data_IF_916038223803
#
_entry.id   IF_916038223803
#
_cell.length_a   1.000
_cell.length_b   1.000
_cell.length_c   1.000
_cell.angle_alpha   90.00
_cell.angle_beta   90.00
_cell.angle_gamma   90.00
#
_symmetry.space_group_name_H-M   'P 1'
#
loop_
_entity.id
_entity.type
_entity.pdbx_description
1 polymer ?
#
# COMPACT_ATOMS: atom_id res chain seq x y z
N UNK A 1 35.43 -41.70 34.50
CA UNK A 1 35.27 -41.22 33.29
C UNK A 1 34.41 -41.61 32.86
N UNK A 2 33.13 -40.62 32.91
CA UNK A 2 31.83 -40.61 32.11
C UNK A 2 32.24 -39.45 30.85
N UNK A 3 32.00 -40.27 29.49
CA UNK A 3 32.12 -39.08 28.36
C UNK A 3 31.38 -37.66 28.84
N UNK A 4 31.92 -36.42 28.61
CA UNK A 4 31.07 -35.71 28.76
C UNK A 4 30.45 -35.80 26.91
N UNK A 5 28.85 -35.68 26.91
CA UNK A 5 28.31 -35.18 26.16
C UNK A 5 28.30 -33.50 25.25
N UNK A 6 29.22 -33.86 23.56
CA UNK A 6 29.19 -32.02 22.89
C UNK A 6 28.56 -31.49 23.26
N UNK A 7 28.12 -30.89 23.72
CA UNK A 7 26.67 -29.26 23.44
C UNK A 7 26.81 -29.27 21.80
N UNK A 8 25.99 -29.87 21.11
CA UNK A 8 25.92 -29.54 19.40
C UNK A 8 25.14 -27.87 19.70
N UNK A 9 26.31 -27.07 18.84
CA UNK A 9 25.96 -25.78 18.43
C UNK A 9 25.01 -25.79 18.06
N UNK A 10 23.97 -24.74 17.71
CA UNK A 10 22.88 -24.36 17.26
C UNK A 10 23.54 -24.06 15.88
N UNK A 11 22.74 -25.05 14.85
CA UNK A 11 22.67 -24.19 13.90
C UNK A 11 22.84 -22.75 13.64
N UNK A 12 23.38 -22.37 13.45
CA UNK A 12 23.17 -20.73 12.44
C UNK A 12 22.01 -20.85 11.32
N UNK A 13 20.89 -20.24 11.50
CA UNK A 13 19.53 -19.90 10.54
C UNK A 13 20.47 -19.14 9.58
N UNK A 14 20.11 -20.12 8.14
CA UNK A 14 20.30 -19.55 6.66
C UNK A 14 19.79 -18.48 6.79
N UNK A 15 20.38 -17.19 6.42
CA UNK A 15 19.42 -15.77 5.81
C UNK A 15 18.01 -16.47 5.21
N UNK A 16 16.88 -15.91 5.59
CA UNK A 16 15.75 -16.07 4.68
C UNK A 16 15.78 -15.68 3.41
N UNK A 17 16.10 -16.45 2.76
CA UNK A 17 16.46 -15.86 1.00
C UNK A 17 15.25 -15.04 0.11
N UNK A 18 13.85 -14.50 1.35
CA UNK A 18 13.09 -13.85 0.08
C UNK A 18 12.87 -12.58 0.88
N UNK A 19 12.12 -11.43 0.35
CA UNK A 19 11.84 -10.12 1.31
C UNK A 19 10.23 -10.08 0.63
N UNK A 20 9.89 -9.47 2.04
CA UNK A 20 8.65 -8.83 1.24
C UNK A 20 8.42 -7.64 1.38
N UNK A 21 8.01 -7.20 0.15
CA UNK A 21 7.89 -5.80 0.08
C UNK A 21 6.02 -5.26 0.27
N UNK A 22 5.88 -4.25 0.48
CA UNK A 22 4.42 -3.34 0.34
C UNK A 22 4.29 -3.20 -1.17
N UNK A 23 3.34 -3.13 -1.45
CA UNK A 23 2.91 -3.06 -2.93
C UNK A 23 2.05 -1.84 -2.64
N UNK A 24 2.66 -0.64 -2.93
CA UNK A 24 2.09 0.60 -3.09
C UNK A 24 1.40 1.43 -4.23
N UNK A 25 0.59 2.50 -3.51
CA UNK A 25 -0.04 2.81 -4.60
C UNK A 25 0.42 3.59 -5.98
N UNK A 26 -0.14 4.29 -6.82
CA UNK A 26 0.26 4.60 -8.40
C UNK A 26 0.86 6.07 -7.65
N UNK A 27 0.23 6.96 -6.76
CA UNK A 27 0.94 8.10 -6.34
C UNK A 27 2.09 7.82 -5.89
N UNK A 28 2.23 6.76 -4.68
CA UNK A 28 3.24 6.63 -3.27
C UNK A 28 4.69 6.08 -5.10
N UNK A 29 3.98 4.92 -5.37
CA UNK A 29 5.18 4.70 -6.32
C UNK A 29 5.67 5.80 -7.90
N UNK A 30 4.78 6.56 -8.34
CA UNK A 30 5.07 7.21 -9.27
C UNK A 30 6.56 7.83 -9.14
N UNK A 31 7.21 8.30 -10.47
CA UNK A 31 7.85 9.06 -10.49
C UNK A 31 8.09 10.69 -9.83
N UNK A 32 8.60 11.42 -9.74
CA UNK A 32 8.49 13.05 -9.39
C UNK A 32 8.33 13.68 -10.30
N UNK A 33 6.59 14.16 -11.02
CA UNK A 33 6.15 15.04 -11.93
C UNK A 33 7.06 16.13 -11.98
N UNK A 34 7.54 17.02 -12.63
CA UNK A 34 7.94 18.71 -12.63
C UNK A 34 6.77 19.36 -13.55
N UNK A 35 6.25 20.42 -12.82
CA UNK A 35 5.73 21.56 -13.59
C UNK A 35 6.56 22.76 -13.47
N UNK A 36 6.76 23.43 -14.93
CA UNK A 36 7.53 25.22 -15.40
C UNK A 36 6.44 26.09 -14.54
N UNK A 37 7.68 27.00 -14.02
CA UNK A 37 7.23 28.21 -13.05
C UNK A 37 8.40 29.30 -13.20
N UNK A 38 7.77 30.06 -13.21
CA UNK A 38 8.69 31.36 -13.44
C UNK A 38 8.84 32.02 -11.60
N UNK A 39 10.37 31.81 -11.51
CA UNK A 39 10.57 32.59 -10.14
C UNK A 39 11.03 33.68 -10.47
N UNK A 40 11.54 34.79 -9.33
CA UNK A 40 12.48 35.44 -9.68
C UNK A 40 12.94 35.75 -8.17
N UNK A 41 14.46 36.72 -7.77
CA UNK A 41 15.25 36.90 -6.49
C UNK A 41 14.17 38.02 -5.73
N UNK A 42 14.37 38.13 -4.64
CA UNK A 42 14.16 39.25 -4.10
C UNK A 42 15.15 40.00 -3.69
N UNK A 43 15.07 41.39 -4.40
CA UNK A 43 16.10 41.99 -4.19
C UNK A 43 16.08 43.05 -2.70
N UNK A 44 15.01 43.16 -2.24
CA UNK A 44 14.45 43.99 -1.47
C UNK A 44 13.76 42.93 -0.33
N UNK A 45 14.55 42.47 1.00
CA UNK A 45 13.96 41.52 1.69
C UNK A 45 12.67 41.65 2.29
N UNK A 46 12.54 43.21 2.51
CA UNK A 46 11.55 44.09 3.88
C UNK A 46 9.80 43.79 2.92
N UNK A 47 10.41 43.62 1.74
CA UNK A 47 8.94 43.23 0.88
C UNK A 47 8.51 41.93 0.71
N UNK A 48 9.52 40.88 1.67
CA UNK A 48 8.93 39.73 0.59
C UNK A 48 7.51 39.18 1.84
N UNK A 49 7.19 39.90 2.29
CA UNK A 49 5.98 39.42 3.16
C UNK A 49 4.51 40.10 2.42
N UNK A 50 4.90 41.19 2.15
CA UNK A 50 4.07 41.61 0.90
C UNK A 50 3.70 41.07 -0.39
N UNK A 51 5.42 40.69 -1.06
CA UNK A 51 5.16 40.01 -2.43
C UNK A 51 4.48 38.64 -2.22
N UNK A 52 4.79 37.49 -1.08
CA UNK A 52 4.06 36.40 -0.40
C UNK A 52 2.70 36.75 -1.17
N UNK A 53 2.37 37.80 0.28
CA UNK A 53 0.64 37.66 0.15
C UNK A 53 0.17 38.64 -1.31
N UNK A 54 0.40 38.99 -1.69
CA UNK A 54 0.08 39.80 -3.23
C UNK A 54 0.15 38.33 -4.59
N UNK A 55 1.10 38.18 -4.54
CA UNK A 55 1.85 36.56 -5.54
C UNK A 55 0.75 35.71 -4.78
N UNK A 56 0.22 35.56 -3.80
CA UNK A 56 -1.00 34.38 -2.95
C UNK A 56 -2.12 34.73 -3.86
N UNK A 57 -3.05 36.12 -4.01
CA UNK A 57 -3.99 36.20 -4.78
C UNK A 57 -3.57 36.59 -6.06
N UNK A 58 -2.83 37.23 -6.46
CA UNK A 58 -2.84 37.12 -7.82
C UNK A 58 -2.79 35.75 -8.94
N UNK A 59 -1.45 35.25 -8.05
CA UNK A 59 -0.82 33.87 -8.69
C UNK A 59 -1.30 32.48 -7.57
N UNK A 60 -2.10 32.09 -7.15
CA UNK A 60 -2.52 31.35 -6.25
C UNK A 60 -1.96 29.76 -6.73
N UNK A 61 -1.02 29.34 -6.22
CA UNK A 61 -0.81 27.93 -6.21
C UNK A 61 -1.55 27.00 -5.76
N UNK A 62 -2.85 26.75 -6.49
CA UNK A 62 -3.68 26.02 -5.92
C UNK A 62 -3.29 24.39 -6.48
N UNK A 63 -3.76 23.73 -5.49
CA UNK A 63 -3.12 21.89 -5.44
C UNK A 63 -1.97 21.80 -5.31
N UNK A 64 -0.88 23.06 -5.04
CA UNK A 64 0.16 23.01 -5.04
C UNK A 64 0.95 23.36 -3.17
N UNK A 65 -0.47 23.08 -2.28
CA UNK A 65 0.35 23.85 -0.81
C UNK A 65 1.43 22.72 -0.23
N UNK A 66 1.86 21.94 -0.92
CA UNK A 66 3.44 21.20 -0.14
C UNK A 66 4.36 22.18 -0.65
N UNK A 67 4.38 23.19 -1.86
CA UNK A 67 5.41 23.91 -2.46
C UNK A 67 5.82 25.29 -1.20
N UNK A 68 6.87 25.06 -1.07
CA UNK A 68 7.37 26.51 -0.43
C UNK A 68 7.50 28.17 -0.98
N UNK A 69 6.47 28.69 -1.42
CA UNK A 69 6.70 30.50 -2.46
C UNK A 69 8.18 30.48 -1.99
N UNK A 70 8.86 30.53 -1.05
CA UNK A 70 10.11 31.35 -1.29
C UNK A 70 11.13 30.17 -0.27
N UNK A 71 12.11 30.47 -1.29
CA UNK A 71 13.43 29.60 -0.97
C UNK A 71 14.62 30.23 -0.88
N UNK A 72 16.28 30.06 0.11
CA UNK A 72 17.01 30.46 0.37
C UNK A 72 18.30 30.16 -1.00
N UNK A 73 18.46 30.93 -1.28
CA UNK A 73 19.60 30.86 -2.34
C UNK A 73 20.71 29.77 -2.11
N UNK A 74 20.97 28.80 -2.83
CA UNK A 74 22.22 28.06 -2.12
C UNK A 74 23.35 29.16 -2.39
N UNK A 75 23.66 29.54 -3.34
CA UNK A 75 24.81 30.38 -3.69
C UNK A 75 25.01 31.44 -2.31
N UNK A 76 26.14 31.49 -1.85
CA UNK A 76 26.18 32.48 -0.89
C UNK A 76 26.87 33.59 -1.89
N UNK A 77 27.28 33.54 -2.60
CA UNK A 77 28.09 34.80 -3.57
C UNK A 77 27.03 35.79 -4.54
N UNK A 78 25.09 34.98 -4.21
CA UNK A 78 24.67 35.92 -4.56
C UNK A 78 24.23 37.09 -3.94
N UNK A 79 23.52 38.13 -4.27
CA UNK A 79 23.57 39.35 -3.90
C UNK A 79 22.29 39.48 -3.11
N UNK A 80 21.76 38.67 -3.38
CA UNK A 80 20.11 38.46 -3.01
C UNK A 80 20.01 37.01 -2.52
N UNK A 81 19.75 36.76 -1.31
CA UNK A 81 19.59 35.43 -0.42
C UNK A 81 18.22 34.54 -0.79
N UNK A 82 17.16 35.16 -1.17
CA UNK A 82 16.09 34.65 -1.18
C UNK A 82 15.16 34.48 -2.39
N UNK A 83 14.55 33.96 -3.00
CA UNK A 83 13.94 33.43 -4.51
C UNK A 83 12.58 32.94 -4.34
N UNK A 84 11.61 33.74 -5.17
CA UNK A 84 10.30 33.58 -4.64
C UNK A 84 9.94 32.85 -6.05
N UNK A 85 8.76 31.88 -5.90
CA UNK A 85 7.84 31.61 -7.30
C UNK A 85 6.86 32.46 -7.37
N UNK A 86 6.49 33.21 -8.43
CA UNK A 86 5.77 33.83 -9.02
C UNK A 86 4.32 33.47 -9.63
N UNK A 87 4.95 32.44 -10.16
CA UNK A 87 3.46 32.04 -10.94
C UNK A 87 3.94 31.02 -11.52
N UNK A 88 2.78 29.75 -12.45
CA UNK A 88 3.21 28.50 -13.32
C UNK A 88 3.17 29.14 -14.44
N UNK A 89 3.57 28.27 -15.74
CA UNK A 89 4.07 28.56 -16.98
C UNK A 89 2.54 28.67 -17.52
N UNK A 90 1.81 27.71 -16.73
CA UNK A 90 0.43 27.86 -17.44
C UNK A 90 -0.49 28.83 -17.16
N UNK A 91 -0.26 29.75 -16.01
CA UNK A 91 -0.90 30.78 -15.79
C UNK A 91 -0.51 31.98 -16.22
N UNK A 92 0.36 31.53 -17.67
CA UNK A 92 0.39 32.63 -18.31
C UNK A 92 -0.04 32.32 -20.07
N UNK A 93 0.12 31.29 -20.24
CA UNK A 93 -0.42 30.45 -21.55
C UNK A 93 -1.39 30.47 -21.95
N UNK A 94 -1.89 32.05 -21.67
CA UNK A 94 -3.49 32.45 -22.67
C UNK A 94 -2.31 33.34 -23.68
N UNK A 95 -1.60 33.49 -23.47
CA UNK A 95 -0.58 34.50 -24.14
C UNK A 95 0.54 34.46 -24.65
N UNK A 96 0.90 33.65 -26.15
CA UNK A 96 1.65 33.28 -26.90
C UNK A 96 3.00 34.45 -27.16
N UNK A 97 4.37 33.97 -25.99
CA UNK A 97 5.20 34.74 -26.40
C UNK A 97 6.34 34.56 -24.89
N UNK A 98 7.43 34.49 -25.30
CA UNK A 98 8.50 35.50 -24.37
C UNK A 98 8.49 35.77 -23.43
N UNK A 99 7.92 35.01 -22.11
CA UNK A 99 7.71 36.16 -21.01
C UNK A 99 8.48 36.66 -20.40
N UNK A 100 8.55 37.96 -20.71
CA UNK A 100 9.51 39.25 -19.76
C UNK A 100 9.05 39.65 -18.33
N UNK A 101 9.37 40.24 -17.61
CA UNK A 101 9.12 40.94 -16.55
C UNK A 101 7.87 41.44 -16.86
N UNK A 102 7.95 42.71 -17.80
CA UNK A 102 7.21 43.61 -18.19
C UNK A 102 5.95 42.51 -19.02
N UNK A 103 5.61 41.40 -19.55
CA UNK A 103 4.69 40.68 -20.20
C UNK A 103 3.51 39.95 -18.95
N UNK A 104 4.21 40.11 -17.82
CA UNK A 104 3.57 39.78 -16.40
C UNK A 104 2.00 40.75 -16.32
N UNK A 105 1.80 40.98 -16.96
CA UNK A 105 0.70 41.87 -17.06
C UNK A 105 0.96 43.04 -16.17
N UNK A 106 1.56 44.68 -16.99
CA UNK A 106 1.32 45.69 -16.73
C UNK A 106 0.31 45.97 -16.00
N UNK A 107 0.63 46.48 -14.30
CA UNK A 107 -0.23 46.57 -13.21
C UNK A 107 -1.15 45.10 -12.11
N UNK A 108 -0.84 44.42 -12.05
CA UNK A 108 -1.11 43.35 -11.25
C UNK A 108 -1.03 43.56 -9.97
N UNK A 109 0.15 43.81 -9.68
CA UNK A 109 0.77 43.94 -8.35
C UNK A 109 2.23 44.74 -8.05
N UNK A 110 2.77 45.80 -7.17
CA UNK A 110 3.64 46.68 -7.03
C UNK A 110 4.76 45.50 -6.68
N UNK A 111 5.85 45.12 -7.89
CA UNK A 111 7.11 44.70 -8.89
C UNK A 111 8.47 44.88 -7.88
N UNK A 112 8.32 46.27 -6.85
CA UNK A 112 9.23 46.95 -6.23
C UNK A 112 9.74 45.52 -5.16
N UNK A 113 10.73 45.53 -5.47
CA UNK A 113 12.25 44.47 -4.50
C UNK A 113 11.96 42.77 -5.58
N UNK A 114 11.45 42.90 -6.64
CA UNK A 114 11.24 41.57 -7.21
C UNK A 114 12.78 42.26 -8.32
N UNK A 115 13.86 40.70 -8.37
CA UNK A 115 14.86 40.73 -9.97
C UNK A 115 14.16 40.07 -11.04
N UNK A 116 15.33 39.80 -11.76
CA UNK A 116 14.91 39.01 -13.16
C UNK A 116 14.16 38.22 -12.79
N UNK A 117 13.70 37.44 -14.40
CA UNK A 117 12.30 36.51 -13.27
C UNK A 117 13.46 35.15 -14.50
N UNK A 118 13.47 34.43 -14.07
CA UNK A 118 13.99 33.27 -14.21
C UNK A 118 13.25 32.10 -14.27
N UNK A 119 13.29 30.66 -15.46
CA UNK A 119 12.46 29.79 -15.34
C UNK A 119 13.26 28.07 -14.22
N UNK A 120 11.95 27.58 -13.58
CA UNK A 120 12.37 26.72 -13.03
C UNK A 120 11.65 25.70 -12.85
N UNK A 121 12.38 24.57 -12.44
CA UNK A 121 10.93 23.08 -12.44
C UNK A 121 10.52 23.31 -10.93
N UNK A 122 9.07 22.86 -10.96
CA UNK A 122 8.82 22.71 -9.44
C UNK A 122 7.84 21.12 -9.33
N UNK A 123 8.45 20.65 -8.17
CA UNK A 123 7.59 19.21 -8.13
C UNK A 123 5.25 19.53 -8.72
N UNK A 124 5.38 18.79 -8.88
CA UNK A 124 3.59 18.90 -9.41
C UNK A 124 3.12 18.24 -8.79
N UNK A 125 3.53 17.08 -7.73
CA UNK A 125 2.41 16.68 -6.92
C UNK A 125 3.16 16.45 -5.07
N UNK A 126 2.45 16.74 -4.38
CA UNK A 126 3.38 16.46 -2.88
C UNK A 126 4.24 14.93 -2.85
N UNK A 127 4.88 15.26 -2.41
CA UNK A 127 5.81 13.57 -2.54
C UNK A 127 5.07 13.02 -0.97
N UNK A 128 4.87 11.33 -1.43
CA UNK A 128 3.97 10.71 -0.21
C UNK A 128 5.06 9.64 0.32
N UNK A 129 6.56 9.63 -0.37
CA UNK A 129 7.38 8.58 0.20
C UNK A 129 8.46 9.68 0.55
N UNK A 130 9.49 8.98 1.31
CA UNK A 130 10.93 9.88 1.85
C UNK A 130 11.68 9.52 0.26
N UNK A 131 11.83 8.55 -0.88
CA UNK A 131 12.14 8.48 -2.16
C UNK A 131 11.65 9.66 -2.94
N UNK A 132 10.49 9.82 -2.72
CA UNK A 132 9.89 10.94 -3.59
C UNK A 132 10.40 12.32 -3.11
N UNK A 133 9.98 12.45 -1.85
CA UNK A 133 10.52 13.85 -1.00
C UNK A 133 11.96 14.39 -0.88
N UNK A 134 13.12 13.65 -1.39
CA UNK A 134 14.09 13.72 -1.56
C UNK A 134 14.63 13.84 -2.77
N UNK A 135 14.10 13.78 -4.25
CA UNK A 135 14.31 14.13 -5.25
C UNK A 135 13.28 15.40 -5.99
N UNK A 136 11.84 15.35 -5.16
CA UNK A 136 11.06 16.62 -4.90
C UNK A 136 12.01 17.56 -4.82
N UNK A 137 12.71 17.56 -3.24
CA UNK A 137 13.40 18.92 -2.41
C UNK A 137 14.77 19.13 -3.34
N UNK A 138 15.34 18.45 -4.45
CA UNK A 138 16.22 18.69 -5.56
C UNK A 138 16.07 19.99 -6.52
N UNK A 139 14.61 19.92 -7.08
CA UNK A 139 13.93 20.99 -7.51
C UNK A 139 13.48 22.53 -7.07
N UNK A 140 12.83 21.74 -5.61
CA UNK A 140 12.52 23.06 -5.22
C UNK A 140 11.68 22.77 -3.75
N UNK A 141 11.99 23.43 -2.58
CA UNK A 141 12.14 23.30 -0.84
C UNK A 141 10.37 23.05 -1.52
N UNK A 142 10.07 21.46 -0.41
CA UNK A 142 8.64 21.11 -0.68
C UNK A 142 8.20 20.48 0.78
N UNK A 143 7.17 20.87 1.48
CA UNK A 143 6.82 20.30 3.14
C UNK A 143 6.94 18.41 2.76
N UNK A 144 6.92 18.05 3.77
CA UNK A 144 6.34 16.06 3.53
C UNK A 144 6.07 16.17 5.27
N UNK A 145 5.54 15.29 4.96
CA UNK A 145 4.75 14.72 6.08
C UNK A 145 4.58 13.13 6.39
N UNK A 146 5.55 12.30 6.70
CA UNK A 146 6.54 11.39 6.31
C UNK A 146 5.19 10.38 7.02
N UNK A 147 4.78 9.36 6.01
CA UNK A 147 4.18 7.92 6.70
C UNK A 147 5.38 7.35 7.46
N UNK A 148 4.99 6.91 8.52
CA UNK A 148 6.38 6.08 8.97
C UNK A 148 5.89 4.67 8.87
N UNK A 149 4.55 4.51 8.47
CA UNK A 149 4.44 2.73 8.13
C UNK A 149 5.27 2.96 6.61
N UNK A 150 4.76 3.05 5.67
CA UNK A 150 5.47 3.34 4.37
C UNK A 150 7.05 3.70 4.41
N UNK A 151 7.74 4.35 5.15
CA UNK A 151 9.21 4.57 5.47
C UNK A 151 10.15 3.11 6.18
N UNK A 152 9.01 2.58 6.83
CA UNK A 152 9.77 1.29 7.71
C UNK A 152 9.39 0.34 6.35
N UNK A 153 8.17 -0.08 5.87
CA UNK A 153 8.42 -0.63 4.75
C UNK A 153 8.88 -0.97 3.70
N UNK A 154 9.07 0.17 3.16
CA UNK A 154 10.47 0.99 1.98
C UNK A 154 12.11 0.18 2.57
N UNK A 155 11.99 0.11 3.80
CA UNK A 155 13.48 -0.29 4.05
C UNK A 155 13.25 -1.58 4.75
N UNK A 156 12.61 -2.05 4.34
CA UNK A 156 12.41 -3.92 4.70
C UNK A 156 12.22 -4.33 5.97
N UNK A 157 11.68 -3.19 6.85
CA UNK A 157 12.01 -3.49 8.40
C UNK A 157 10.56 -3.45 9.21
N UNK A 158 9.53 -3.70 8.02
CA UNK A 158 8.13 -3.87 8.46
C UNK A 158 7.83 -5.14 9.58
N UNK A 159 8.18 -6.01 9.22
CA UNK A 159 8.44 -7.27 10.08
C UNK A 159 9.45 -8.08 10.66
N UNK A 160 9.36 -8.08 11.87
CA UNK A 160 10.31 -8.85 12.89
C UNK A 160 10.71 -10.42 12.18
N UNK A 161 11.97 -10.99 12.53
CA UNK A 161 12.21 -12.13 12.33
C UNK A 161 10.96 -13.18 12.49
N UNK A 162 10.54 -13.25 13.32
CA UNK A 162 9.37 -14.18 14.35
C UNK A 162 8.39 -13.87 13.36
N UNK A 163 8.13 -12.54 12.97
CA UNK A 163 6.72 -12.38 11.82
C UNK A 163 6.95 -13.06 10.46
N UNK A 164 8.04 -13.13 10.22
CA UNK A 164 8.96 -13.50 8.79
C UNK A 164 8.69 -15.06 8.88
N UNK A 165 9.44 -15.82 9.57
CA UNK A 165 9.22 -17.31 10.08
C UNK A 165 7.74 -17.39 10.10
N UNK A 166 6.45 -16.83 10.74
CA UNK A 166 4.97 -17.50 11.15
C UNK A 166 4.46 -16.90 9.10
N UNK A 167 4.94 -16.11 8.39
CA UNK A 167 4.69 -15.98 6.94
C UNK A 167 4.98 -17.13 6.20
N UNK A 168 6.26 -17.25 6.44
CA UNK A 168 6.89 -18.42 5.68
C UNK A 168 6.20 -19.85 6.07
N UNK A 169 5.81 -20.03 7.24
CA UNK A 169 5.02 -21.40 7.55
C UNK A 169 3.13 -21.01 6.28
N UNK A 170 2.58 -19.92 6.73
CA UNK A 170 1.94 -20.16 6.03
C UNK A 170 1.53 -19.94 4.77
N UNK A 171 2.59 -19.10 4.33
CA UNK A 171 2.83 -19.75 2.49
C UNK A 171 3.42 -20.98 2.13
N UNK A 172 4.27 -21.86 2.83
CA UNK A 172 4.43 -22.99 2.69
C UNK A 172 2.97 -23.75 3.09
N UNK A 173 2.20 -23.60 3.99
CA UNK A 173 0.55 -24.04 3.95
C UNK A 173 0.29 -23.82 2.51
N UNK A 174 0.17 -22.67 2.11
CA UNK A 174 -0.54 -22.57 0.71
C UNK A 174 0.12 -22.98 -0.36
N UNK A 175 1.61 -23.61 -0.40
CA UNK A 175 2.37 -24.02 -1.59
C UNK A 175 1.91 -25.73 -1.45
N UNK A 176 1.62 -26.34 -0.15
CA UNK A 176 1.46 -27.93 -0.07
C UNK A 176 -0.40 -27.39 -0.61
N UNK A 177 -0.88 -26.41 -0.19
CA UNK A 177 -2.11 -26.87 -1.22
C UNK A 177 -2.66 -26.66 -2.57
N UNK A 178 -1.39 -25.83 -3.30
CA UNK A 178 -0.99 -25.78 -4.51
C UNK A 178 -1.02 -27.01 -5.60
N UNK A 179 0.21 -27.67 -4.16
CA UNK A 179 0.34 -28.92 -4.86
C UNK A 179 -0.53 -29.97 -4.76
N UNK A 180 -1.37 -29.89 -3.91
CA UNK A 180 -2.70 -30.91 -3.66
C UNK A 180 -3.52 -30.49 -4.84
N UNK A 181 -4.09 -29.13 -4.78
CA UNK A 181 -4.72 -28.65 -6.14
C UNK A 181 -4.19 -29.32 -7.61
N UNK A 182 -2.59 -29.60 -7.84
CA UNK A 182 -2.13 -29.41 -9.20
C UNK A 182 -2.34 -31.23 -9.15
N UNK A 183 -1.66 -32.20 -8.35
CA UNK A 183 -2.43 -33.77 -8.26
C UNK A 183 -3.68 -34.07 -8.30
N UNK A 184 -4.35 -32.92 -8.06
CA UNK A 184 -6.12 -32.97 -8.70
C UNK A 184 -6.30 -32.81 -9.65
N UNK A 185 -5.50 -32.25 -10.61
CA UNK A 185 -5.56 -31.91 -12.15
C UNK A 185 -6.26 -29.97 -11.92
N UNK A 186 -5.84 -29.30 -11.35
CA UNK A 186 -6.35 -28.18 -10.91
C UNK A 186 -5.44 -27.36 -11.33
N UNK A 187 -5.20 -26.13 -11.40
CA UNK A 187 -4.33 -24.62 -10.92
C UNK A 187 -3.59 -24.56 -10.23
N UNK A 188 -1.96 -24.47 -9.67
CA UNK A 188 -1.71 -24.93 -8.73
C UNK A 188 -1.34 -23.29 -8.36
N UNK A 189 -2.28 -23.40 -7.46
CA UNK A 189 -2.74 -21.61 -6.90
C UNK A 189 -3.29 -22.61 -5.53
N UNK A 190 -2.98 -21.93 -4.53
CA UNK A 190 -3.09 -22.18 -2.98
C UNK A 190 -3.03 -20.75 -2.15
N UNK A 191 -4.09 -20.87 -1.67
CA UNK A 191 -4.30 -20.15 -0.48
C UNK A 191 -4.56 -20.29 0.64
N UNK A 192 -4.03 -19.58 2.10
CA UNK A 192 -4.33 -19.69 3.57
C UNK A 192 -4.97 -18.68 4.18
N UNK A 193 -6.08 -18.40 4.76
CA UNK A 193 -6.88 -17.44 5.62
C UNK A 193 -6.01 -17.59 7.29
N UNK A 194 -5.91 -16.31 7.66
CA UNK A 194 -5.14 -16.90 9.51
C UNK A 194 -6.04 -15.75 9.67
N UNK A 195 -6.23 -16.06 11.27
CA UNK A 195 -6.08 -14.93 12.48
C UNK A 195 -4.81 -14.55 12.85
N UNK A 196 -4.61 -13.54 12.69
CA UNK A 196 -3.44 -12.45 12.93
C UNK A 196 -2.90 -12.19 15.12
N UNK A 197 -4.31 -12.18 15.36
CA UNK A 197 -4.71 -12.19 16.94
C UNK A 197 -4.43 -13.97 17.26
N UNK A 198 -4.61 -14.53 16.77
CA UNK A 198 -4.48 -15.88 17.38
C UNK A 198 -3.34 -16.75 16.80
N UNK A 199 -2.30 -16.39 15.69
CA UNK A 199 -1.45 -16.73 14.76
C UNK A 199 -1.77 -18.38 14.44
N UNK A 200 -3.29 -18.14 14.28
CA UNK A 200 -3.97 -19.82 13.49
C UNK A 200 -4.24 -19.72 12.38
N UNK A 201 -4.20 -20.90 11.73
CA UNK A 201 -5.06 -20.93 10.12
C UNK A 201 -6.35 -21.22 10.74
N UNK A 202 -7.17 -20.41 9.59
CA UNK A 202 -8.90 -20.58 9.99
C UNK A 202 -9.32 -21.09 8.35
N UNK A 203 -8.56 -21.03 7.12
CA UNK A 203 -9.15 -21.56 6.45
C UNK A 203 -8.00 -21.89 5.56
N UNK A 204 -8.12 -23.16 4.76
CA UNK A 204 -6.42 -23.57 3.44
C UNK A 204 -7.83 -24.19 2.46
N UNK A 205 -6.99 -23.58 1.17
CA UNK A 205 -7.86 -23.84 0.12
C UNK A 205 -6.72 -23.82 -1.47
N UNK A 206 -6.97 -24.45 -2.48
CA UNK A 206 -6.54 -24.20 -3.68
C UNK A 206 -7.61 -24.08 -4.61
N UNK A 207 -6.85 -23.62 -5.49
CA UNK A 207 -7.51 -23.93 -7.17
C UNK A 207 -8.93 -25.03 -7.53
N UNK A 208 -10.25 -25.33 -7.73
CA UNK A 208 -10.98 -25.94 -7.72
C UNK A 208 -11.51 -25.66 -8.96
N UNK A 209 -11.43 -24.82 -9.93
CA UNK A 209 -11.73 -24.56 -11.62
C UNK A 209 -11.91 -25.66 -12.12
N UNK A 210 -11.19 -26.96 -12.48
CA UNK A 210 -11.35 -27.90 -12.89
C UNK A 210 -12.32 -28.64 -12.44
N UNK A 211 -12.89 -28.61 -11.17
CA UNK A 211 -14.37 -29.10 -10.94
C UNK A 211 -15.75 -28.62 -11.73
N UNK A 212 -16.39 -27.99 -10.93
CA UNK A 212 -17.67 -27.53 -11.20
C UNK A 212 -18.16 -26.38 -11.25
N UNK A 213 -16.92 -25.27 -11.18
CA UNK A 213 -17.39 -23.85 -11.16
C UNK A 213 -15.78 -23.02 -11.55
N UNK A 214 -16.27 -22.21 -12.52
CA UNK A 214 -14.98 -21.48 -12.77
C UNK A 214 -14.56 -20.46 -11.91
N UNK A 215 -15.38 -20.06 -10.92
CA UNK A 215 -14.92 -18.92 -10.26
C UNK A 215 -14.58 -19.40 -8.77
N UNK A 216 -14.18 -20.53 -8.59
CA UNK A 216 -13.61 -21.29 -7.71
C UNK A 216 -12.14 -21.69 -7.37
N UNK A 217 -11.76 -20.19 -7.36
CA UNK A 217 -10.00 -19.70 -7.19
C UNK A 217 -10.02 -19.70 -5.81
N UNK A 218 -8.49 -20.14 -5.92
CA UNK A 218 -7.88 -20.41 -4.20
C UNK A 218 -8.68 -19.56 -3.12
N UNK A 219 -8.54 -18.30 -3.50
CA UNK A 219 -9.08 -16.71 -2.39
C UNK A 219 -10.39 -17.11 -2.51
N UNK A 220 -11.11 -17.23 -3.46
CA UNK A 220 -12.52 -17.93 -3.28
C UNK A 220 -13.13 -18.85 -2.84
N UNK A 221 -12.51 -19.84 -2.26
CA UNK A 221 -12.72 -20.74 -2.07
C UNK A 221 -12.34 -21.15 -0.36
N UNK A 222 -11.32 -20.17 0.04
CA UNK A 222 -10.78 -19.82 1.65
C UNK A 222 -11.60 -18.43 2.08
N UNK A 223 -12.73 -17.98 1.70
CA UNK A 223 -13.61 -16.93 1.67
C UNK A 223 -14.71 -17.67 2.39
N UNK A 224 -15.34 -18.42 0.76
CA UNK A 224 -15.93 -19.40 1.31
C UNK A 224 -15.97 -20.63 2.47
N UNK A 225 -14.92 -20.84 2.81
CA UNK A 225 -14.60 -22.03 3.86
C UNK A 225 -14.45 -21.36 5.56
N UNK A 226 -13.97 -19.65 5.33
CA UNK A 226 -14.56 -19.24 6.49
C UNK A 226 -15.88 -18.92 6.43
N UNK A 227 -16.68 -18.29 6.01
CA UNK A 227 -18.44 -17.60 5.60
C UNK A 227 -18.80 -19.25 6.29
N UNK A 228 -18.39 -20.59 5.71
CA UNK A 228 -19.00 -21.54 6.21
C UNK A 228 -18.72 -21.51 7.78
N UNK A 229 -17.78 -21.44 8.38
CA UNK A 229 -17.13 -21.71 9.68
C UNK A 229 -18.10 -20.87 10.68
N UNK A 230 -18.37 -19.69 9.94
CA UNK A 230 -19.43 -19.00 10.46
C UNK A 230 -20.72 -18.77 10.75
N UNK A 231 -21.35 -20.27 9.49
CA UNK A 231 -22.26 -20.64 9.52
C UNK A 231 -23.15 -20.07 8.08
N UNK A 232 -22.39 -19.07 7.46
CA UNK A 232 -23.04 -19.25 6.14
C UNK A 232 -22.16 -19.93 5.19
N UNK A 233 -21.33 -19.70 3.83
CA UNK A 233 -21.02 -19.93 3.01
C UNK A 233 -22.14 -20.70 2.02
N UNK A 234 -21.39 -20.95 1.17
CA UNK A 234 -22.87 -21.26 -0.37
C UNK A 234 -22.02 -22.46 -1.15
N UNK A 235 -21.22 -23.03 -1.06
CA UNK A 235 -20.55 -23.83 -1.74
C UNK A 235 -20.12 -25.50 -1.02
N UNK A 236 -19.77 -26.38 -1.43
CA UNK A 236 -19.34 -28.15 -0.85
C UNK A 236 -18.07 -27.85 -1.85
N UNK A 237 -16.89 -28.33 -1.00
CA UNK A 237 -15.28 -28.69 -1.24
C UNK A 237 -15.16 -29.99 -1.83
N UNK A 238 -15.50 -30.80 -1.93
CA UNK A 238 -15.21 -32.72 -2.12
C UNK A 238 -12.95 -32.73 -2.49
N UNK A 239 -12.70 -31.31 -1.85
CA UNK A 239 -11.00 -31.76 -1.86
C UNK A 239 -10.70 -31.70 -0.05
N UNK A 240 -9.95 -33.26 -0.10
CA UNK A 240 -9.64 -32.81 1.22
C UNK A 240 -8.70 -31.79 1.96
N UNK A 241 -7.72 -31.03 1.26
CA UNK A 241 -7.60 -30.02 1.66
C UNK A 241 -7.93 -28.58 1.67
N UNK A 242 -9.10 -28.33 0.73
CA UNK A 242 -10.00 -27.51 1.35
C UNK A 242 -10.99 -27.40 2.73
N UNK A 243 -9.78 -26.94 3.76
CA UNK A 243 -10.72 -27.18 4.86
C UNK A 243 -10.44 -25.21 6.09
N UNK A 244 -11.47 -25.45 6.78
CA UNK A 244 -11.83 -24.66 7.80
C UNK A 244 -11.63 -25.02 9.04
N UNK A 245 -10.78 -24.35 9.88
CA UNK A 245 -10.41 -25.40 11.47
C UNK A 245 -11.38 -24.34 12.30
N UNK A 246 -12.62 -25.20 12.42
CA UNK A 246 -13.52 -24.26 13.74
C UNK A 246 -12.30 -24.04 14.70
N UNK A 247 -12.87 -23.16 15.42
CA UNK A 247 -12.03 -22.71 17.22
C UNK A 247 -12.46 -23.67 17.71
N UNK A 248 -11.45 -24.50 18.48
CA UNK A 248 -11.38 -25.48 19.63
C UNK A 248 -12.12 -24.45 20.92
N UNK A 249 -13.43 -25.05 20.90
CA UNK A 249 -14.67 -24.43 21.80
C UNK A 249 -13.73 -24.50 23.45
N UNK A 250 -13.51 -23.35 23.64
CA UNK A 250 -13.44 -22.48 24.65
C UNK A 250 -14.17 -22.25 25.44
N UNK A 251 -14.98 -22.36 26.96
CA UNK A 251 -15.90 -21.81 27.48
C UNK A 251 -15.89 -20.28 27.81
N UNK A 252 -16.28 -19.56 27.75
CA UNK A 252 -16.69 -18.34 28.53
C UNK A 252 -15.23 -16.77 28.32
N UNK A 253 -15.85 -16.20 27.33
CA UNK A 253 -15.12 -14.83 27.24
C UNK A 253 -16.29 -13.87 27.16
N UNK A 254 -16.86 -13.50 28.49
CA UNK A 254 -17.61 -12.43 28.33
C UNK A 254 -16.63 -10.81 28.31
N UNK A 255 -16.90 -10.33 26.97
CA UNK A 255 -16.41 -8.92 27.05
C UNK A 255 -17.52 -8.01 27.30
N UNK A 256 -17.21 -7.31 28.51
CA UNK A 256 -18.08 -6.25 28.72
C UNK A 256 -17.61 -5.17 27.84
N UNK A 257 -18.67 -4.51 27.33
CA UNK A 257 -18.01 -2.90 26.62
C UNK A 257 -18.30 -1.94 27.65
N UNK A 258 -18.32 -0.71 27.97
CA UNK A 258 -18.55 0.12 28.78
C UNK A 258 -18.98 1.45 27.71
N UNK A 259 -20.27 2.17 27.94
CA UNK A 259 -20.81 2.74 27.14
C UNK A 259 -22.46 2.68 26.76
N UNK A 260 -23.42 2.32 27.27
CA UNK A 260 -24.48 2.71 27.21
C UNK A 260 -25.02 3.88 25.70
N UNK A 261 -26.02 3.56 25.19
CA UNK A 261 -27.07 4.01 24.48
C UNK A 261 -28.03 2.85 24.23
N UNK A 262 -29.28 3.10 24.53
CA UNK A 262 -30.22 2.14 24.53
C UNK A 262 -31.21 2.72 23.36
N UNK A 263 -30.86 1.36 22.12
CA UNK A 263 -31.62 1.60 21.06
C UNK A 263 -33.00 -0.10 21.19
N UNK A 264 -33.87 0.12 20.86
CA UNK A 264 -34.84 -0.77 20.75
C UNK A 264 -34.80 -1.92 20.05
N UNK A 265 -34.76 -2.71 20.51
CA UNK A 265 -35.68 -4.35 19.96
C UNK A 265 -35.83 -4.19 18.48
N UNK A 266 -35.07 -4.93 17.68
CA UNK A 266 -35.55 -6.04 16.93
C UNK A 266 -34.60 -7.39 16.77
N UNK A 267 -35.40 -8.14 16.67
CA UNK A 267 -33.85 -9.50 17.39
C UNK A 267 -33.89 -10.21 15.99
N UNK A 268 -32.21 -9.23 15.59
CA UNK A 268 -31.27 -10.23 14.17
C UNK A 268 -30.42 -11.37 15.57
N UNK A 269 -30.78 -12.64 15.37
CA UNK A 269 -30.06 -13.68 15.73
C UNK A 269 -28.66 -13.54 14.97
N UNK A 270 -27.88 -13.09 14.45
CA UNK A 270 -26.49 -12.71 14.06
C UNK A 270 -25.45 -12.28 14.75
N UNK A 271 -26.38 -11.64 15.88
CA UNK A 271 -25.45 -10.70 17.28
C UNK A 271 -24.46 -12.05 18.34
N UNK A 272 -25.27 -13.07 18.13
CA UNK A 272 -24.65 -14.08 19.09
C UNK A 272 -23.17 -14.94 19.16
N UNK A 273 -22.81 -15.33 18.35
CA UNK A 273 -21.60 -15.89 17.52
C UNK A 273 -20.16 -15.16 18.11
N UNK A 274 -19.86 -13.74 18.21
CA UNK A 274 -18.60 -13.20 18.78
C UNK A 274 -17.67 -12.97 17.75
N UNK A 275 -18.08 -14.13 16.39
CA UNK A 275 -17.55 -13.71 15.24
C UNK A 275 -17.05 -12.44 14.39
N UNK A 276 -16.22 -11.96 13.44
CA UNK A 276 -15.90 -11.21 12.99
C UNK A 276 -16.82 -11.56 11.79
N UNK A 277 -16.94 -10.19 11.39
CA UNK A 277 -17.47 -10.15 9.46
C UNK A 277 -16.82 -10.74 9.14
N UNK A 278 -17.08 -12.24 7.95
CA UNK A 278 -16.25 -13.09 6.78
C UNK A 278 -14.74 -12.98 7.31
N UNK A 279 -14.20 -12.15 7.00
CA UNK A 279 -12.93 -12.30 6.82
C UNK A 279 -12.05 -10.66 7.35
N UNK A 280 -13.27 -9.99 8.11
CA UNK A 280 -12.47 -8.91 9.02
C UNK A 280 -11.59 -9.08 10.03
N UNK A 281 -10.46 -8.07 9.63
CA UNK A 281 -9.43 -8.42 10.69
C UNK A 281 -8.17 -9.48 10.22
N UNK A 282 -8.65 -10.28 9.52
CA UNK A 282 -8.11 -11.38 9.20
C UNK A 282 -6.98 -11.23 8.16
N UNK A 283 -6.10 -12.47 7.40
CA UNK A 283 -4.77 -12.34 6.55
C UNK A 283 -5.01 -13.21 5.61
N UNK A 284 -4.76 -12.75 4.53
CA UNK A 284 -4.29 -14.02 3.59
C UNK A 284 -3.39 -13.97 3.19
N UNK A 285 -2.89 -15.40 2.14
CA UNK A 285 -1.56 -15.70 2.16
C UNK A 285 -1.40 -16.62 0.91
N UNK A 286 -1.42 -16.19 -0.12
CA UNK A 286 -1.56 -16.45 -1.49
C UNK A 286 -0.10 -17.36 -2.60
N UNK A 287 -0.54 -18.10 -2.87
CA UNK A 287 0.65 -18.56 -3.86
C UNK A 287 1.12 -17.45 -5.12
N UNK A 288 -0.27 -17.05 -5.53
CA UNK A 288 -0.27 -16.42 -7.13
C UNK A 288 -0.96 -15.22 -6.91
N UNK A 289 -0.65 -14.05 -7.40
CA UNK A 289 -1.16 -12.51 -6.98
C UNK A 289 -3.03 -12.50 -7.77
N UNK A 290 -3.84 -12.55 -7.22
CA UNK A 290 -5.72 -12.58 -7.31
C UNK A 290 -5.24 -11.42 -8.35
N UNK A 291 -6.26 -12.35 -8.96
CA UNK A 291 -7.11 -11.88 -10.19
C UNK A 291 -8.33 -10.18 -9.65
N UNK A 292 -8.58 -10.25 -10.69
CA UNK A 292 -9.93 -8.90 -10.41
C UNK A 292 -10.75 -9.23 -9.53
N UNK A 293 -11.58 -10.55 -9.79
CA UNK A 293 -12.34 -10.70 -9.02
C UNK A 293 -12.12 -11.05 -7.68
N UNK A 294 -10.84 -11.98 -7.33
CA UNK A 294 -10.79 -12.34 -6.20
C UNK A 294 -10.08 -11.17 -5.17
N UNK A 295 -9.27 -10.15 -6.33
CA UNK A 295 -8.99 -8.68 -5.11
C UNK A 295 -10.52 -8.15 -4.60
N UNK A 296 -11.69 -8.35 -5.33
CA UNK A 296 -12.55 -7.44 -5.21
C UNK A 296 -13.24 -8.15 -4.06
N UNK A 297 -13.27 -9.46 -4.30
CA UNK A 297 -14.10 -10.45 -3.07
C UNK A 297 -13.25 -10.35 -1.71
N UNK A 298 -11.86 -10.02 -1.85
CA UNK A 298 -11.15 -9.58 -0.95
C UNK A 298 -11.61 -8.18 -0.08
N UNK A 299 -12.03 -7.32 -1.09
CA UNK A 299 -12.27 -6.35 -0.40
C UNK A 299 -14.02 -6.27 0.10
N UNK A 300 -14.69 -6.84 -0.25
CA UNK A 300 -16.16 -7.39 0.04
C UNK A 300 -15.97 -8.37 1.50
N UNK A 301 -15.08 -9.18 1.60
CA UNK A 301 -14.45 -9.86 2.70
C UNK A 301 -14.12 -9.00 3.82
N UNK A 302 -14.01 -7.67 3.53
CA UNK A 302 -13.27 -7.02 4.62
C UNK A 302 -11.55 -7.40 5.16
N UNK A 303 -10.88 -8.04 4.34
CA UNK A 303 -9.64 -8.97 4.86
C UNK A 303 -8.79 -6.97 5.21
N UNK A 304 -8.14 -7.61 5.91
CA UNK A 304 -6.82 -6.97 6.28
C UNK A 304 -5.93 -6.69 5.51
N UNK A 305 -5.28 -7.65 5.52
CA UNK A 305 -4.04 -7.86 4.26
C UNK A 305 -4.11 -8.74 3.73
N UNK A 306 -3.04 -8.57 2.77
CA UNK A 306 -3.21 -9.72 1.41
C UNK A 306 -1.50 -10.26 1.23
N UNK A 307 -0.80 -11.29 1.23
CA UNK A 307 0.35 -11.69 1.38
C UNK A 307 0.29 -12.68 0.07
N UNK A 308 1.44 -12.50 -0.95
CA UNK A 308 1.53 -12.97 -2.05
C UNK A 308 2.57 -13.40 -2.63
N UNK A 309 3.31 -14.31 -3.14
CA UNK A 309 4.43 -15.08 -3.73
C UNK A 309 4.79 -14.55 -5.18
N UNK A 310 4.30 -15.38 -6.00
CA UNK A 310 4.44 -14.63 -7.45
C UNK A 310 3.39 -13.77 -8.17
N UNK A 311 4.16 -13.26 -8.61
CA UNK A 311 2.92 -12.10 -9.62
C UNK A 311 2.50 -12.84 -10.76
N UNK A 312 1.09 -12.45 -11.28
CA UNK A 312 0.39 -12.85 -12.33
C UNK A 312 -0.21 -12.02 -13.42
N UNK A 313 -0.06 -12.54 -14.69
CA UNK A 313 -0.33 -11.20 -15.49
C UNK A 313 -1.57 -11.01 -15.63
N UNK A 314 -2.64 -11.41 -15.01
CA UNK A 314 -3.61 -11.29 -14.75
C UNK A 314 -4.31 -10.00 -12.89
N UNK A 315 -3.38 -10.23 -12.66
CA UNK A 315 -3.06 -10.17 -11.30
C UNK A 315 -3.60 -8.51 -10.77
N UNK A 316 -4.18 -7.85 -9.84
CA UNK A 316 -5.29 -6.92 -9.98
C UNK A 316 -4.68 -6.29 -8.46
N UNK A 317 -3.95 -6.71 -7.55
CA UNK A 317 -3.34 -5.75 -6.15
C UNK A 317 -1.73 -5.37 -6.72
N UNK A 318 -0.88 -5.32 -7.51
CA UNK A 318 0.30 -5.13 -8.07
C UNK A 318 0.55 -5.00 -9.46
N UNK A 319 0.60 -6.03 -10.14
CA UNK A 319 0.90 -6.20 -11.61
C UNK A 319 -0.24 -5.05 -12.81
N UNK A 320 -1.28 -5.36 -12.69
CA UNK A 320 -2.09 -4.47 -13.79
C UNK A 320 -2.68 -3.56 -13.33
N UNK A 321 -3.55 -3.85 -12.07
CA UNK A 321 -4.26 -3.03 -11.19
C UNK A 321 -3.78 -3.08 -9.79
N UNK A 322 -4.27 -2.02 -8.70
CA UNK A 322 -4.17 -1.74 -7.49
C UNK A 322 -5.37 -2.13 -6.82
N UNK A 323 -6.23 -2.64 -6.70
CA UNK A 323 -7.59 -2.41 -6.41
C UNK A 323 -7.62 -2.18 -5.15
N UNK A 324 -7.02 -2.42 -4.29
CA UNK A 324 -6.64 -2.55 -2.70
C UNK A 324 -6.14 -1.09 -2.08
N UNK A 325 -6.10 0.05 -3.44
CA UNK A 325 -5.61 1.34 -3.06
C UNK A 325 -6.56 2.59 -4.24
N UNK A 326 -7.78 1.83 -4.29
CA UNK A 326 -8.83 2.57 -5.19
C UNK A 326 -9.49 3.40 -4.03
N UNK A 327 -9.10 4.67 -4.11
CA UNK A 327 -10.24 5.89 -3.33
C UNK A 327 -11.79 5.27 -3.17
N UNK A 328 -11.94 5.39 -4.05
CA UNK A 328 -14.15 4.99 -4.10
C UNK A 328 -14.20 4.13 -3.73
N UNK A 329 -13.77 2.68 -3.24
CA UNK A 329 -13.89 1.67 -2.66
C UNK A 329 -14.10 2.07 -1.49
N UNK A 330 -14.81 1.29 -0.49
CA UNK A 330 -15.64 1.62 0.95
C UNK A 330 -14.65 0.74 2.00
N UNK A 331 -13.78 -0.25 1.49
CA UNK A 331 -12.76 -1.12 2.31
C UNK A 331 -11.13 -1.27 1.96
N UNK A 332 -9.89 -0.70 2.11
CA UNK A 332 -9.38 -0.79 2.13
C UNK A 332 -8.34 -1.94 3.23
N UNK A 333 -7.26 -2.13 2.26
CA UNK A 333 -6.23 -3.27 2.87
C UNK A 333 -4.80 -3.19 2.71
N UNK A 334 -3.95 -3.75 3.13
CA UNK A 334 -2.57 -3.99 2.99
C UNK A 334 -2.20 -5.12 2.20
N UNK A 335 -1.19 -5.16 1.23
CA UNK A 335 -0.82 -5.82 0.20
C UNK A 335 0.57 -5.69 0.08
N UNK A 336 0.95 -7.32 0.70
CA UNK A 336 2.74 -7.44 0.04
C UNK A 336 2.99 -8.57 -0.51
N UNK A 337 3.99 -8.68 -1.27
CA UNK A 337 4.79 -9.38 -2.02
C UNK A 337 5.99 -9.67 -1.93
N UNK A 338 6.34 -11.16 -2.55
CA UNK A 338 7.69 -11.37 -2.45
C UNK A 338 7.96 -12.81 -1.65
N UNK A 339 6.45 -13.42 -1.03
CA UNK A 339 6.43 -13.95 0.48
C UNK A 339 7.19 -15.65 -0.43
N UNK A 340 8.10 -16.17 -0.01
CA UNK A 340 8.54 -17.25 -1.00
C UNK A 340 8.49 -16.94 -2.38
N UNK A 341 8.94 -16.06 -3.17
CA UNK A 341 8.40 -15.62 -4.12
C UNK A 341 8.91 -16.93 -5.03
N UNK A 342 10.24 -17.44 -5.07
CA UNK A 342 10.86 -18.67 -5.95
C UNK A 342 9.76 -19.95 -5.79
N UNK A 343 9.81 -20.45 -4.60
CA UNK A 343 9.47 -21.22 -4.69
C UNK A 343 7.52 -21.64 -5.00
N UNK A 344 7.23 -20.07 -5.23
CA UNK A 344 5.97 -19.68 -5.63
C UNK A 344 5.89 -19.74 -7.27
N UNK A 345 7.00 -19.43 -7.90
CA UNK A 345 7.03 -19.20 -9.04
C UNK A 345 7.09 -20.36 -9.69
N UNK A 346 8.04 -21.35 -9.16
CA UNK A 346 8.45 -23.10 -9.07
C UNK A 346 7.29 -24.05 -9.63
N UNK A 347 5.82 -23.35 -8.80
CA UNK A 347 4.60 -23.93 -9.25
C UNK A 347 4.10 -23.11 -10.65
N UNK A 348 4.37 -22.50 -10.58
CA UNK A 348 3.87 -22.06 -12.42
C UNK A 348 4.69 -22.38 -13.56
N UNK A 349 5.71 -23.33 -13.04
CA UNK A 349 6.64 -23.73 -14.38
C UNK A 349 7.45 -22.37 -14.99
N UNK A 350 7.35 -21.31 -14.08
CA UNK A 350 8.51 -19.99 -14.18
C UNK A 350 9.98 -20.61 -13.71
N UNK A 351 10.75 -20.83 -14.78
CA UNK A 351 12.22 -20.87 -13.72
C UNK A 351 12.65 -19.71 -14.01
N UNK A 352 13.58 -18.89 -13.58
CA UNK A 352 14.13 -17.56 -14.04
C UNK A 352 15.57 -17.89 -14.71
#
# INVERSE_FOLDING_TARGET
MEPQCKRRKATQDEPVSWEVLPVLSDEQSQDTQLLDAYAAPIINKRETSRLVKELATIYPLTGLQHIKRVRACKDSSTPHPLEIIVCLVSDLQESHGEVSISDLSSGKFDRNGLGELFLVKIPACPPLTRPQFELASKHWPTSFHEDKQVTVALKGQLFTADQKAKMQEYMLTAITAAKAGQAAGMDSVGAVIVDPQMDRVLAVGHDCRGGSHPLHHAVMVCIDLVARGQGGGAYEYQYPTCQFSAPSSSPGLSIRCPVGLEVKDEVDEAKQSGLPYICTGYEVYVTREPCVMCAMALVHSRISRVFYGSASADGALGTRYKIHTQKDLNHHFEVFKGVLQQECDDLNGIAF
#
